data_IF_642088203697
#
_entry.id   IF_642088203697
#
_cell.length_a   1.000
_cell.length_b   1.000
_cell.length_c   1.000
_cell.angle_alpha   90.00
_cell.angle_beta   90.00
_cell.angle_gamma   90.00
#
_symmetry.space_group_name_H-M   'P 1'
#
loop_
_entity.id
_entity.type
_entity.pdbx_description
1 polymer ?
#
# COMPACT_ATOMS: atom_id res chain seq x y z
N UNK A 1 -39.67 22.77 3.02
CA UNK A 1 -38.31 23.07 1.85
C UNK A 1 -37.72 22.28 1.41
N UNK A 2 -37.68 21.23 0.66
CA UNK A 2 -36.75 19.85 0.43
C UNK A 2 -35.73 20.90 -0.83
N UNK A 3 -34.21 21.77 -0.04
CA UNK A 3 -33.89 22.20 -1.33
C UNK A 3 -32.62 20.66 -1.46
N UNK A 4 -33.10 19.68 -2.42
CA UNK A 4 -32.61 18.44 -3.06
C UNK A 4 -32.15 18.91 -4.58
N UNK A 5 -31.16 20.04 -4.80
CA UNK A 5 -30.64 19.99 -6.29
C UNK A 5 -30.84 18.60 -6.66
N UNK A 6 -31.31 18.75 -7.78
CA UNK A 6 -31.98 17.60 -8.88
C UNK A 6 -30.07 17.08 -9.43
N UNK A 7 -29.13 17.89 -9.20
CA UNK A 7 -27.57 17.01 -9.83
C UNK A 7 -26.73 18.24 -8.95
N UNK A 8 -25.96 17.45 -8.41
CA UNK A 8 -24.62 17.60 -7.76
C UNK A 8 -23.67 17.90 -8.42
N UNK A 9 -23.28 18.62 -9.21
CA UNK A 9 -21.91 18.96 -10.33
C UNK A 9 -20.90 19.31 -9.29
N UNK A 10 -20.50 19.77 -8.30
CA UNK A 10 -19.91 20.32 -7.50
C UNK A 10 -18.76 19.12 -7.02
N UNK A 11 -18.19 17.97 -8.07
CA UNK A 11 -17.74 17.16 -7.71
C UNK A 11 -16.12 17.23 -7.07
N UNK A 12 -15.67 16.43 -6.24
CA UNK A 12 -14.23 16.40 -5.62
C UNK A 12 -13.61 15.76 -6.80
N UNK A 13 -12.70 15.89 -7.38
CA UNK A 13 -11.31 15.60 -7.47
C UNK A 13 -9.99 15.50 -6.99
N UNK A 14 -9.20 14.33 -7.10
CA UNK A 14 -7.94 13.97 -6.12
C UNK A 14 -7.07 15.33 -5.85
N UNK A 15 -6.85 16.02 -7.35
CA UNK A 15 -6.05 17.07 -7.21
C UNK A 15 -6.72 18.48 -6.70
N UNK A 16 -8.21 18.38 -6.66
CA UNK A 16 -8.72 19.22 -6.07
C UNK A 16 -8.80 19.00 -4.70
N UNK A 17 -8.69 17.88 -4.16
CA UNK A 17 -8.74 17.65 -2.61
C UNK A 17 -7.58 17.88 -2.03
N UNK A 18 -6.59 17.70 -3.14
CA UNK A 18 -4.72 17.54 -2.26
C UNK A 18 -4.56 19.10 -2.43
N UNK A 19 -5.12 20.05 -3.48
CA UNK A 19 -4.84 20.96 -3.37
C UNK A 19 -5.62 22.16 -2.14
N UNK A 20 -6.82 21.80 -2.04
CA UNK A 20 -7.68 22.22 -0.48
C UNK A 20 -7.22 21.82 0.74
N UNK A 21 -6.88 20.73 0.60
CA UNK A 21 -6.17 20.36 2.03
C UNK A 21 -4.71 21.00 2.48
N UNK A 22 -3.83 21.06 0.86
CA UNK A 22 -2.75 21.33 1.32
C UNK A 22 -2.54 22.73 1.57
N UNK A 23 -3.71 23.75 1.02
CA UNK A 23 -3.76 25.48 1.13
C UNK A 23 -3.99 25.28 3.05
N UNK A 24 -4.85 24.34 3.62
CA UNK A 24 -5.24 24.64 5.29
C UNK A 24 -4.03 24.18 6.31
N UNK A 25 -2.88 23.62 5.35
CA UNK A 25 -1.25 23.35 6.03
C UNK A 25 -0.25 24.72 6.30
N UNK A 26 -0.10 24.75 7.14
CA UNK A 26 1.03 26.37 7.55
C UNK A 26 2.31 25.93 7.10
N UNK A 27 2.87 26.66 6.25
CA UNK A 27 3.56 26.45 5.86
C UNK A 27 3.99 25.72 4.44
N UNK A 28 2.96 25.49 3.71
CA UNK A 28 2.37 24.51 2.34
C UNK A 28 3.26 25.39 0.87
N UNK A 29 4.43 24.69 -0.02
CA UNK A 29 4.70 25.26 -0.57
C UNK A 29 4.18 24.74 -1.89
N UNK A 30 3.30 23.72 -2.07
CA UNK A 30 2.74 22.83 -3.08
C UNK A 30 3.62 21.56 -3.64
N UNK A 31 4.73 21.87 -2.86
CA UNK A 31 5.43 20.63 -3.49
C UNK A 31 4.78 19.48 -3.43
N UNK A 32 4.43 18.89 -2.05
CA UNK A 32 3.85 17.75 -2.04
C UNK A 32 2.50 17.88 -2.80
N UNK A 33 2.26 18.83 -3.39
CA UNK A 33 0.80 18.61 -4.25
C UNK A 33 1.06 18.20 -5.50
N UNK A 34 2.27 19.04 -6.06
CA UNK A 34 2.74 18.51 -7.47
C UNK A 34 3.61 17.05 -7.19
N UNK A 35 4.07 16.53 -6.03
CA UNK A 35 4.57 15.08 -6.17
C UNK A 35 3.35 14.16 -5.95
N UNK A 36 2.06 14.63 -5.60
CA UNK A 36 1.13 13.47 -5.52
C UNK A 36 0.69 13.37 -6.89
N UNK A 37 0.24 14.80 -7.55
CA UNK A 37 -0.17 14.73 -8.90
C UNK A 37 1.04 13.83 -10.08
N UNK A 38 2.23 13.88 -9.55
CA UNK A 38 2.67 13.12 -10.60
C UNK A 38 2.61 11.69 -10.36
N UNK A 39 2.50 11.50 -9.38
CA UNK A 39 2.38 9.74 -9.04
C UNK A 39 0.49 9.42 -9.65
N UNK A 40 -0.06 10.08 -9.10
CA UNK A 40 -1.03 10.15 -10.38
C UNK A 40 -1.23 10.33 -11.56
N UNK A 41 -0.57 10.62 -12.02
CA UNK A 41 -0.41 10.50 -13.72
C UNK A 41 0.17 8.91 -13.99
N UNK A 42 1.52 8.87 -13.39
CA UNK A 42 2.39 7.30 -13.75
C UNK A 42 1.25 6.34 -13.24
N UNK A 43 0.03 6.47 -11.91
CA UNK A 43 -1.03 5.86 -12.04
C UNK A 43 -2.08 5.52 -12.80
N UNK A 44 -2.01 6.57 -13.52
CA UNK A 44 -2.78 6.28 -14.88
C UNK A 44 -2.42 6.18 -15.83
N UNK A 45 -1.12 6.05 -16.67
CA UNK A 45 -0.37 5.32 -17.18
C UNK A 45 -0.17 3.91 -16.77
N UNK A 46 -0.22 3.45 -15.82
CA UNK A 46 0.12 2.10 -15.57
C UNK A 46 -1.68 1.39 -15.91
N UNK A 47 -2.46 2.24 -15.26
CA UNK A 47 -3.54 1.88 -15.17
C UNK A 47 -4.21 1.44 -16.90
N UNK A 48 -3.82 2.30 -17.55
CA UNK A 48 -3.95 2.01 -18.87
C UNK A 48 -3.12 0.88 -19.72
N UNK A 49 -1.77 0.51 -19.41
CA UNK A 49 -1.15 0.05 -19.43
C UNK A 49 -1.28 -1.78 -19.09
N UNK A 50 -1.98 -2.04 -18.00
CA UNK A 50 -2.55 -3.06 -17.47
C UNK A 50 -4.18 -3.35 -18.38
N UNK A 51 -4.60 -2.81 -18.17
CA UNK A 51 -5.73 -3.00 -19.08
C UNK A 51 -5.98 -3.72 -20.38
N UNK A 52 -4.82 -2.92 -21.31
CA UNK A 52 -4.32 -3.41 -22.17
C UNK A 52 -3.05 -4.59 -22.55
N UNK A 53 -2.62 -5.35 -21.54
CA UNK A 53 -1.29 -5.78 -21.65
C UNK A 53 -1.23 -7.40 -21.94
N UNK A 54 -2.32 -7.76 -22.13
CA UNK A 54 -2.21 -9.04 -23.36
C UNK A 54 -2.34 -8.56 -24.73
N UNK A 55 -3.22 -6.93 -24.96
CA UNK A 55 -2.85 -6.87 -26.27
C UNK A 55 -1.71 -6.03 -26.81
N UNK A 56 -1.04 -5.47 -25.90
CA UNK A 56 0.06 -5.05 -26.19
C UNK A 56 1.49 -5.81 -25.97
N UNK A 57 1.52 -7.27 -25.88
CA UNK A 57 2.49 -7.87 -25.20
C UNK A 57 3.17 -7.37 -24.50
N UNK A 58 2.91 -7.24 -23.35
CA UNK A 58 3.16 -6.36 -22.36
C UNK A 58 3.17 -7.58 -21.11
N UNK A 59 2.53 -9.09 -21.22
CA UNK A 59 2.70 -10.12 -20.08
C UNK A 59 3.87 -10.90 -20.39
N UNK A 60 3.99 -11.74 -19.68
CA UNK A 60 5.52 -12.26 -19.29
C UNK A 60 6.44 -11.69 -19.06
N UNK A 61 7.38 -12.71 -19.40
CA UNK A 61 9.18 -11.89 -18.29
C UNK A 61 9.96 -11.42 -19.22
N UNK A 62 10.10 -10.17 -18.21
CA UNK A 62 11.46 -9.10 -19.20
C UNK A 62 12.83 -9.67 -19.18
N UNK A 63 13.11 -11.46 -18.66
CA UNK A 63 14.44 -12.01 -18.78
C UNK A 63 15.42 -11.29 -17.91
N UNK A 64 14.81 -11.08 -16.49
CA UNK A 64 15.84 -10.92 -15.37
C UNK A 64 15.29 -11.27 -14.17
N UNK A 65 15.98 -11.07 -12.72
CA UNK A 65 15.47 -11.74 -11.34
C UNK A 65 15.69 -9.82 -10.49
N UNK A 66 14.39 -9.85 -9.92
CA UNK A 66 15.03 -8.55 -9.06
C UNK A 66 15.76 -9.07 -7.60
N UNK A 67 16.20 -7.95 -6.43
CA UNK A 67 17.16 -7.72 -5.90
C UNK A 67 16.50 -8.52 -4.47
N UNK A 68 15.11 -9.00 -4.84
CA UNK A 68 14.67 -10.28 -3.82
C UNK A 68 14.38 -11.11 -4.10
N UNK A 69 14.68 -11.32 -5.38
CA UNK A 69 14.44 -12.42 -5.87
C UNK A 69 13.44 -13.27 -6.58
N UNK A 70 12.41 -12.18 -7.08
CA UNK A 70 11.19 -12.34 -7.88
C UNK A 70 11.62 -12.38 -9.36
N UNK A 71 11.17 -12.50 -10.39
CA UNK A 71 10.97 -12.94 -11.70
C UNK A 71 10.58 -11.61 -11.98
N UNK A 72 11.24 -11.01 -12.93
CA UNK A 72 10.57 -9.17 -13.06
C UNK A 72 9.53 -10.16 -14.39
N UNK A 73 8.72 -8.78 -14.58
CA UNK A 73 7.60 -9.45 -15.81
C UNK A 73 7.63 -7.81 -16.80
N UNK A 74 7.53 -7.58 -17.53
CA UNK A 74 7.92 -6.72 -18.62
C UNK A 74 6.93 -5.67 -17.90
N UNK A 75 5.77 -5.78 -17.21
CA UNK A 75 5.22 -4.81 -16.91
C UNK A 75 5.32 -4.25 -15.28
N UNK A 76 6.61 -4.63 -14.85
CA UNK A 76 6.81 -3.88 -13.54
C UNK A 76 8.25 -3.08 -14.19
N UNK A 77 8.95 -3.69 -14.81
CA UNK A 77 10.01 -2.39 -16.03
C UNK A 77 9.20 -1.41 -15.94
N UNK A 78 8.37 -1.41 -16.87
CA UNK A 78 7.59 -0.33 -17.44
C UNK A 78 6.71 0.66 -16.01
N UNK A 79 6.39 -0.36 -15.19
CA UNK A 79 5.99 0.81 -13.85
C UNK A 79 6.61 1.34 -12.91
N UNK A 80 7.92 0.29 -12.99
CA UNK A 80 8.74 1.09 -12.42
C UNK A 80 9.69 2.38 -13.26
N UNK A 81 10.00 2.83 -14.17
CA UNK A 81 10.17 3.47 -15.55
C UNK A 81 9.51 4.77 -14.91
N UNK A 82 7.83 4.73 -14.99
CA UNK A 82 6.58 5.32 -15.33
C UNK A 82 7.11 6.11 -14.24
N UNK A 83 7.09 5.65 -12.74
CA UNK A 83 6.73 6.04 -11.49
C UNK A 83 8.44 6.87 -11.43
N UNK A 84 9.84 6.59 -11.57
CA UNK A 84 10.73 7.11 -11.68
C UNK A 84 10.66 8.61 -12.33
N UNK A 85 10.35 8.30 -13.64
CA UNK A 85 10.38 9.51 -14.40
C UNK A 85 9.52 10.84 -13.82
N UNK A 86 8.02 10.19 -13.71
CA UNK A 86 7.04 11.08 -13.33
C UNK A 86 7.31 12.32 -11.77
N UNK A 87 8.14 10.95 -11.06
CA UNK A 87 8.77 11.57 -9.30
C UNK A 87 10.11 12.52 -10.16
N UNK A 88 10.76 12.27 -11.05
CA UNK A 88 12.19 13.34 -11.08
C UNK A 88 11.64 14.35 -11.89
N UNK A 89 10.86 14.49 -12.07
CA UNK A 89 10.12 15.80 -13.33
C UNK A 89 9.02 16.39 -12.49
N UNK A 90 9.13 15.71 -11.00
CA UNK A 90 8.03 16.41 -10.06
C UNK A 90 8.62 17.50 -9.17
N UNK A 91 9.95 17.70 -9.18
CA UNK A 91 10.86 18.08 -8.50
C UNK A 91 10.42 18.42 -7.47
N UNK A 92 9.87 17.15 -6.67
CA UNK A 92 9.74 17.00 -5.20
C UNK A 92 10.40 16.25 -4.78
N UNK A 93 11.23 15.06 -5.34
CA UNK A 93 12.02 14.37 -4.59
C UNK A 93 13.17 14.38 -4.46
N UNK A 94 14.16 13.89 -3.37
CA UNK A 94 15.37 13.92 -3.34
C UNK A 94 15.73 12.73 -3.56
N UNK A 95 15.37 11.60 -3.27
CA UNK A 95 15.61 10.17 -3.52
C UNK A 95 14.66 9.24 -3.78
N UNK A 96 14.60 8.38 -4.30
CA UNK A 96 13.39 7.07 -3.97
C UNK A 96 13.94 5.63 -4.10
N UNK A 97 13.40 4.64 -3.38
CA UNK A 97 13.56 3.30 -3.17
C UNK A 97 12.27 2.45 -3.67
N UNK A 98 12.86 1.85 -4.94
CA UNK A 98 11.60 1.12 -5.59
C UNK A 98 11.79 -0.29 -5.33
N UNK A 99 10.93 -0.98 -5.31
CA UNK A 99 11.18 -2.74 -5.28
C UNK A 99 12.26 -3.43 -6.43
N UNK A 100 12.04 -2.58 -7.09
CA UNK A 100 12.63 -2.94 -8.70
C UNK A 100 13.89 -2.43 -8.79
N UNK A 101 14.42 -1.92 -8.31
CA UNK A 101 15.83 -1.31 -7.77
C UNK A 101 16.65 -1.52 -6.28
N UNK A 102 18.05 -2.07 -7.08
CA UNK A 102 18.65 -2.92 -5.36
C UNK A 102 19.36 -1.72 -4.71
N UNK A 103 19.52 -0.43 -5.14
CA UNK A 103 20.06 0.91 -4.59
C UNK A 103 19.19 2.12 -4.57
N UNK A 104 19.72 3.18 -3.55
CA UNK A 104 18.80 4.13 -3.62
C UNK A 104 18.91 5.11 -4.67
N UNK A 105 17.72 5.30 -5.63
CA UNK A 105 17.88 6.31 -6.85
C UNK A 105 17.71 7.58 -6.41
N UNK A 106 18.85 8.11 -6.71
CA UNK A 106 19.13 10.00 -6.35
C UNK A 106 18.60 10.44 -7.55
N UNK A 107 17.74 11.72 -7.05
CA UNK A 107 17.26 12.96 -8.24
C UNK A 107 18.41 13.93 -8.44
N UNK A 108 18.50 13.61 -9.61
CA UNK A 108 19.54 14.91 -10.20
C UNK A 108 19.26 15.61 -9.74
N UNK A 109 20.30 16.71 -9.15
CA UNK A 109 20.28 18.00 -8.85
C UNK A 109 19.54 19.45 -8.69
N UNK A 110 19.27 19.37 -10.33
CA UNK A 110 18.58 20.41 -11.02
C UNK A 110 17.09 20.12 -10.55
N UNK A 111 17.12 18.86 -10.28
CA UNK A 111 14.82 18.49 -10.18
C UNK A 111 14.81 17.65 -8.86
N UNK A 112 15.92 18.09 -7.62
CA UNK A 112 15.60 17.86 -6.35
C UNK A 112 14.67 18.87 -5.60
N UNK A 113 13.75 17.81 -4.89
CA UNK A 113 12.70 18.29 -3.68
C UNK A 113 13.22 18.08 -2.16
N UNK A 114 12.47 18.05 -1.56
CA UNK A 114 12.77 17.53 0.18
C UNK A 114 11.59 16.22 0.51
N UNK A 115 11.47 16.06 -0.57
CA UNK A 115 10.50 14.57 -0.54
C UNK A 115 11.48 13.13 -0.73
N UNK A 116 11.10 11.87 0.77
CA UNK A 116 11.64 10.81 -0.07
C UNK A 116 10.59 9.75 -0.39
N UNK A 117 10.45 8.68 -1.61
CA UNK A 117 9.41 8.16 -2.12
C UNK A 117 9.51 6.66 -1.97
N UNK A 118 9.18 5.94 -1.43
CA UNK A 118 9.26 4.38 -0.99
C UNK A 118 8.23 3.90 -2.01
N UNK A 119 8.37 2.81 -3.01
CA UNK A 119 7.22 2.66 -3.59
C UNK A 119 7.55 1.09 -3.85
N UNK A 120 6.26 0.73 -4.33
CA UNK A 120 6.13 -0.88 -5.35
C UNK A 120 5.64 -0.29 -6.40
N UNK A 121 6.32 -0.64 -7.84
CA UNK A 121 5.51 -0.19 -8.49
C UNK A 121 4.37 -0.93 -8.96
N UNK A 122 4.48 -2.34 -8.72
CA UNK A 122 3.35 -3.29 -9.27
C UNK A 122 3.05 -4.17 -8.35
N UNK A 123 2.86 -4.27 -7.14
CA UNK A 123 1.56 -5.35 -6.26
C UNK A 123 1.09 -6.48 -7.38
N UNK A 124 2.01 -7.24 -6.28
CA UNK A 124 0.84 -8.37 -7.39
C UNK A 124 1.39 -9.43 -8.53
N UNK A 125 2.31 -8.69 -8.87
CA UNK A 125 3.12 -9.05 -10.41
C UNK A 125 2.88 -10.44 -10.65
N UNK A 126 2.50 -11.81 -9.85
CA UNK A 126 2.47 -13.18 -9.87
C UNK A 126 1.25 -13.18 -10.27
N UNK A 127 -0.05 -12.57 -10.36
CA UNK A 127 -1.42 -12.19 -10.62
C UNK A 127 -1.42 -11.73 -12.10
N UNK A 128 -0.28 -11.07 -12.82
CA UNK A 128 -0.74 -10.48 -14.08
C UNK A 128 -1.11 -11.27 -15.27
N UNK A 129 -0.80 -12.35 -15.35
CA UNK A 129 -1.17 -13.35 -16.00
C UNK A 129 -2.83 -14.39 -16.25
N UNK A 130 -3.13 -13.91 -14.39
CA UNK A 130 -4.32 -15.09 -14.66
C UNK A 130 -5.27 -13.67 -14.21
N UNK A 131 -4.83 -12.51 -14.66
CA UNK A 131 -5.59 -11.18 -14.71
C UNK A 131 -6.45 -11.24 -13.63
N UNK A 132 -6.01 -11.71 -12.36
CA UNK A 132 -6.01 -11.07 -10.98
C UNK A 132 -5.89 -9.51 -10.34
N UNK A 133 -6.78 -8.74 -9.61
CA UNK A 133 -6.03 -8.09 -9.44
C UNK A 133 -4.88 -7.47 -8.83
N UNK A 134 -4.14 -6.27 -9.38
CA UNK A 134 -2.69 -5.68 -8.92
C UNK A 134 -2.77 -4.57 -8.66
N UNK A 135 -1.55 -3.63 -8.22
CA UNK A 135 -1.62 -2.42 -7.66
C UNK A 135 -0.36 -1.88 -7.63
N UNK A 136 -0.14 -0.19 -7.48
CA UNK A 136 1.12 0.15 -6.85
C UNK A 136 1.25 0.94 -5.39
N UNK A 137 1.71 1.17 -4.73
CA UNK A 137 1.97 1.08 -3.07
C UNK A 137 2.61 1.93 -3.23
N UNK A 138 2.39 3.34 -2.67
CA UNK A 138 3.62 4.18 -1.88
C UNK A 138 3.73 4.69 -0.74
N UNK A 139 4.81 5.57 -0.25
CA UNK A 139 5.29 6.12 0.97
C UNK A 139 5.74 7.30 0.47
N UNK A 140 5.40 8.54 1.31
CA UNK A 140 6.39 9.81 0.80
C UNK A 140 6.66 9.90 2.08
N UNK A 141 8.08 10.59 2.57
CA UNK A 141 8.82 11.30 3.83
C UNK A 141 9.05 12.33 3.27
N UNK A 142 9.34 13.17 4.51
CA UNK A 142 10.32 14.67 4.27
C UNK A 142 11.49 13.51 4.57
N UNK A 143 12.59 14.69 4.06
CA UNK A 143 13.75 14.23 3.84
C UNK A 143 14.22 14.86 5.85
N UNK A 144 15.45 13.93 6.08
CA UNK A 144 16.24 14.56 6.82
C UNK A 144 16.95 15.33 7.61
N UNK A 145 17.66 15.65 6.32
CA UNK A 145 18.43 16.83 6.43
C UNK A 145 18.96 17.20 4.82
N UNK A 146 19.42 18.71 5.04
CA UNK A 146 20.03 19.06 3.95
C UNK A 146 21.28 18.90 3.30
N UNK A 147 21.95 17.62 3.85
CA UNK A 147 23.15 17.25 3.28
C UNK A 147 22.89 16.39 1.58
N UNK A 148 23.52 15.55 0.94
CA UNK A 148 23.69 15.16 -0.29
C UNK A 148 22.36 13.49 0.68
N UNK A 149 21.56 13.47 -0.53
CA UNK A 149 20.68 12.56 -0.08
C UNK A 149 21.10 10.96 0.17
N UNK A 150 20.84 10.27 1.01
CA UNK A 150 21.83 9.32 0.90
C UNK A 150 20.53 8.06 2.08
N UNK A 151 21.24 6.90 1.86
CA UNK A 151 20.35 5.52 2.78
C UNK A 151 19.76 6.29 3.49
N UNK A 152 19.91 7.11 4.36
CA UNK A 152 19.39 8.04 5.64
C UNK A 152 18.33 8.25 5.80
N UNK A 153 18.35 8.64 4.51
CA UNK A 153 16.82 9.50 4.49
C UNK A 153 15.77 8.86 3.97
N UNK A 154 16.11 7.52 3.65
CA UNK A 154 14.57 6.73 3.40
C UNK A 154 15.01 5.48 4.77
N UNK A 155 15.67 5.58 5.39
CA UNK A 155 15.69 4.32 6.60
C UNK A 155 15.29 5.62 7.63
N UNK A 156 13.76 5.64 7.31
CA UNK A 156 12.76 6.31 8.56
C UNK A 156 11.47 4.94 8.71
N UNK A 157 11.15 5.53 10.32
CA UNK A 157 9.73 4.72 10.86
C UNK A 157 8.95 5.29 10.20
N UNK A 158 7.91 4.15 9.74
CA UNK A 158 6.86 4.45 9.34
C UNK A 158 5.91 5.62 10.00
N UNK A 159 6.36 6.10 11.28
CA UNK A 159 5.34 7.38 11.77
C UNK A 159 5.80 8.41 11.26
N UNK A 160 6.99 8.40 10.39
CA UNK A 160 7.47 9.61 9.76
C UNK A 160 6.80 10.00 8.42
N UNK A 161 6.03 9.10 7.88
CA UNK A 161 4.99 9.22 6.28
C UNK A 161 4.34 10.66 6.67
N UNK A 162 4.20 11.63 5.19
CA UNK A 162 3.47 12.28 5.71
C UNK A 162 2.51 12.56 4.67
N UNK A 163 2.02 11.47 3.45
CA UNK A 163 1.73 10.68 2.85
C UNK A 163 1.36 9.61 2.55
N UNK A 164 0.89 8.56 2.02
CA UNK A 164 0.62 7.16 2.15
C UNK A 164 -0.71 6.94 1.16
N UNK A 165 -0.66 6.13 0.15
CA UNK A 165 -1.51 5.66 -0.72
C UNK A 165 -1.11 4.29 -1.56
N UNK A 166 -2.42 3.71 -1.89
CA UNK A 166 -1.92 2.54 -3.00
C UNK A 166 -3.41 2.72 -4.01
N UNK A 167 -2.93 2.37 -5.47
CA UNK A 167 -3.61 2.33 -6.66
C UNK A 167 -3.95 0.78 -6.99
N UNK A 168 -5.24 0.52 -6.25
CA UNK A 168 -5.71 -0.75 -7.07
C UNK A 168 -6.56 -1.22 -8.39
N UNK A 169 -5.87 -1.61 -8.90
CA UNK A 169 -6.23 -2.07 -10.58
C UNK A 169 -6.89 -3.28 -10.40
N UNK A 170 -8.06 -3.21 -10.36
CA UNK A 170 -9.33 -3.73 -10.19
C UNK A 170 -10.40 -3.82 -11.04
N UNK A 171 -11.53 -4.22 -10.86
CA UNK A 171 -13.03 -3.98 -11.53
C UNK A 171 -12.85 -2.98 -12.21
N UNK A 172 -12.13 -1.75 -10.96
CA UNK A 172 -11.97 -0.46 -11.27
C UNK A 172 -10.65 -0.02 -10.88
N UNK A 173 -10.26 1.04 -11.27
CA UNK A 173 -8.96 1.48 -10.74
C UNK A 173 -9.72 2.87 -9.95
N UNK A 174 -8.88 2.48 -8.74
CA UNK A 174 -8.91 2.99 -7.27
C UNK A 174 -7.68 3.37 -6.78
N UNK A 175 -7.90 5.12 -6.09
CA UNK A 175 -6.78 5.27 -5.25
C UNK A 175 -6.80 5.58 -3.56
N UNK A 176 -6.42 5.02 -2.50
CA UNK A 176 -6.69 5.26 -1.52
C UNK A 176 -5.60 6.02 -1.28
N UNK A 177 -5.89 7.14 -0.83
CA UNK A 177 -4.75 8.01 -0.06
C UNK A 177 -4.84 8.69 1.03
N UNK A 178 -4.02 9.16 2.24
CA UNK A 178 -4.03 9.70 3.56
C UNK A 178 -2.70 10.77 3.17
N UNK A 179 -2.78 11.78 3.81
CA UNK A 179 -1.91 12.59 4.05
C UNK A 179 -1.77 12.92 5.57
N UNK A 180 -2.20 11.70 6.76
CA UNK A 180 -2.23 11.69 8.07
C UNK A 180 -3.67 12.07 8.74
N UNK A 181 -4.28 12.55 7.72
CA UNK A 181 -5.49 13.55 8.15
C UNK A 181 -6.76 12.34 7.29
N UNK A 182 -6.94 11.44 7.83
CA UNK A 182 -8.40 10.24 8.03
C UNK A 182 -7.25 10.01 6.66
N UNK A 183 -8.37 8.56 5.94
CA UNK A 183 -8.47 7.93 4.65
C UNK A 183 -9.49 8.17 3.66
N UNK A 184 -9.22 7.76 2.71
CA UNK A 184 -9.96 8.40 1.61
C UNK A 184 -10.07 8.03 0.34
N UNK A 185 -10.93 7.38 -0.42
CA UNK A 185 -10.83 6.50 -1.71
C UNK A 185 -11.10 7.33 -2.61
N UNK A 186 -10.72 7.51 -4.01
CA UNK A 186 -10.77 7.50 -5.64
C UNK A 186 -10.90 7.02 -6.42
N UNK A 187 -11.95 7.10 -6.98
CA UNK A 187 -12.17 6.32 -8.12
C UNK A 187 -11.74 7.26 -9.55
N UNK A 188 -11.02 6.17 -10.84
CA UNK A 188 -10.74 7.09 -11.50
C UNK A 188 -12.40 6.71 -12.62
N UNK A 189 -12.25 8.16 -13.38
CA UNK A 189 -13.16 7.74 -14.27
C UNK A 189 -12.14 8.11 -16.05
N UNK A 190 -12.36 6.90 -16.31
CA UNK A 190 -11.56 6.76 -17.75
C UNK A 190 -11.67 7.68 -18.69
N UNK A 191 -12.84 7.87 -18.86
CA UNK A 191 -13.48 8.93 -20.16
C UNK A 191 -12.83 10.05 -20.19
N UNK A 192 -12.94 11.00 -18.64
CA UNK A 192 -12.00 11.97 -18.56
C UNK A 192 -10.57 12.23 -18.03
N UNK A 193 -10.23 10.70 -17.50
CA UNK A 193 -9.14 10.46 -16.53
C UNK A 193 -9.13 11.43 -15.33
N UNK A 194 -9.94 11.59 -14.57
CA UNK A 194 -9.76 12.02 -13.27
C UNK A 194 -10.22 10.97 -12.39
N UNK A 195 -9.34 11.48 -11.24
CA UNK A 195 -9.44 10.84 -9.60
C UNK A 195 -10.77 11.50 -9.35
N UNK A 196 -12.23 10.59 -8.97
CA UNK A 196 -13.16 11.30 -8.62
C UNK A 196 -13.12 10.78 -6.98
N UNK A 197 -13.47 11.58 -5.88
CA UNK A 197 -13.71 10.73 -4.66
C UNK A 197 -14.98 10.14 -4.48
N UNK A 198 -14.54 8.57 -3.89
CA UNK A 198 -16.11 7.83 -3.68
C UNK A 198 -16.15 7.70 -2.16
N UNK A 199 -15.31 7.96 -1.54
CA UNK A 199 -15.13 7.92 0.13
C UNK A 199 -14.61 8.57 0.72
N UNK A 200 -15.37 9.65 1.42
CA UNK A 200 -14.40 9.95 2.60
C UNK A 200 -14.33 9.73 3.83
N UNK A 201 -12.95 9.95 4.65
CA UNK A 201 -12.86 9.52 5.79
C UNK A 201 -13.22 8.09 6.05
N UNK A 202 -12.72 7.18 5.50
CA UNK A 202 -12.69 5.73 5.27
C UNK A 202 -12.67 5.28 6.92
N UNK A 203 -13.20 4.47 7.56
CA UNK A 203 -13.04 3.76 8.62
C UNK A 203 -13.55 2.00 8.27
N UNK A 204 -12.48 1.41 9.31
CA UNK A 204 -12.39 -0.03 9.38
C UNK A 204 -13.43 -0.52 10.18
N UNK A 205 -14.69 -1.60 9.67
CA UNK A 205 -14.89 -1.89 11.19
C UNK A 205 -14.52 -2.47 12.35
N UNK A 206 -14.93 -2.23 13.67
CA UNK A 206 -14.53 -3.03 14.58
C UNK A 206 -13.77 -4.56 14.95
N UNK A 207 -14.50 -5.32 14.47
CA UNK A 207 -14.49 -6.35 13.72
C UNK A 207 -15.33 -6.80 13.18
N UNK A 208 -14.25 -7.98 12.05
CA UNK A 208 -14.99 -8.08 10.84
C UNK A 208 -15.42 -9.58 10.64
N UNK A 209 -15.34 -10.61 9.37
CA UNK A 209 -15.88 -11.81 9.03
C UNK A 209 -15.34 -12.78 8.65
N UNK A 210 -13.86 -12.09 8.05
CA UNK A 210 -12.71 -12.72 6.87
C UNK A 210 -11.79 -12.44 7.39
N UNK A 211 -10.95 -13.53 7.59
CA UNK A 211 -9.63 -14.03 7.44
C UNK A 211 -8.79 -14.25 6.43
N UNK A 212 -7.31 -13.36 6.13
CA UNK A 212 -6.93 -13.79 4.51
C UNK A 212 -5.79 -14.55 4.45
N UNK A 213 -5.18 -15.07 4.38
CA UNK A 213 -3.58 -15.88 4.89
C UNK A 213 -3.65 -16.38 3.24
N UNK A 214 -1.95 -16.90 2.84
CA UNK A 214 -2.55 -18.66 2.32
C UNK A 214 -1.93 -19.05 3.14
N UNK A 215 -2.65 -20.37 3.35
CA UNK A 215 -3.17 -21.33 3.68
C UNK A 215 -2.07 -22.77 3.56
N UNK A 216 -1.76 -22.74 2.48
CA UNK A 216 -0.69 -23.21 2.15
C UNK A 216 0.66 -23.53 2.52
N UNK A 217 0.84 -22.38 3.39
CA UNK A 217 2.27 -22.58 4.35
C UNK A 217 1.63 -23.11 5.73
N UNK A 218 0.39 -24.03 6.29
CA UNK A 218 -0.10 -24.24 7.27
C UNK A 218 1.10 -25.44 8.05
N UNK A 219 2.10 -25.80 7.31
CA UNK A 219 2.69 -26.71 7.70
C UNK A 219 4.11 -26.36 8.39
N UNK A 220 4.05 -24.86 7.84
CA UNK A 220 5.81 -23.69 8.35
C UNK A 220 4.92 -23.10 9.44
N UNK A 221 4.00 -22.87 9.39
CA UNK A 221 3.30 -21.70 10.73
C UNK A 221 3.39 -21.67 12.49
N UNK A 222 4.16 -20.79 12.54
CA UNK A 222 4.03 -21.13 13.81
C UNK A 222 2.80 -21.65 14.25
N UNK A 223 2.84 -22.38 15.96
CA UNK A 223 1.82 -22.80 16.61
C UNK A 223 0.83 -21.55 16.87
N UNK A 224 1.16 -20.44 17.35
CA UNK A 224 0.01 -19.52 17.65
C UNK A 224 -0.78 -18.75 16.24
N UNK A 225 -0.25 -19.04 15.28
CA UNK A 225 -0.89 -19.24 13.67
C UNK A 225 -1.69 -19.68 13.46
N UNK A 226 -1.80 -21.15 13.78
CA UNK A 226 -2.54 -22.32 13.85
C UNK A 226 -3.59 -22.88 14.62
N UNK A 227 -3.37 -22.55 16.11
CA UNK A 227 -4.39 -22.13 16.83
C UNK A 227 -5.36 -21.07 16.30
N UNK A 228 -4.93 -19.72 15.97
CA UNK A 228 -5.92 -19.07 15.90
C UNK A 228 -6.50 -19.46 14.01
N UNK A 229 -5.82 -19.81 13.50
CA UNK A 229 -6.81 -20.32 12.42
C UNK A 229 -7.60 -21.42 12.49
N UNK A 230 -7.50 -21.99 13.46
CA UNK A 230 -7.97 -22.98 14.20
C UNK A 230 -9.70 -22.50 14.95
N UNK A 231 -9.41 -21.54 15.56
CA UNK A 231 -10.38 -20.73 16.45
C UNK A 231 -11.19 -19.68 15.39
N UNK A 232 -10.75 -19.53 13.93
CA UNK A 232 -11.59 -18.97 12.74
C UNK A 232 -12.51 -19.84 12.26
N UNK A 233 -12.23 -21.20 12.24
CA UNK A 233 -12.47 -21.95 11.27
C UNK A 233 -13.83 -23.02 12.51
N UNK A 234 -13.58 -22.91 13.77
CA UNK A 234 -14.19 -23.22 14.84
C UNK A 234 -14.46 -22.99 15.87
N UNK A 235 -15.15 -21.64 15.40
CA UNK A 235 -15.51 -20.84 17.20
C UNK A 235 -16.39 -21.84 18.13
N UNK A 236 -15.74 -22.04 19.29
CA UNK A 236 -16.65 -22.79 20.39
C UNK A 236 -17.70 -22.14 21.42
N UNK A 237 -18.00 -20.70 20.92
CA UNK A 237 -18.67 -19.75 21.50
C UNK A 237 -19.94 -19.47 20.95
N UNK A 238 -20.03 -20.62 19.88
CA UNK A 238 -21.31 -20.79 19.36
C UNK A 238 -21.70 -19.63 17.90
N UNK A 239 -20.65 -18.49 17.61
CA UNK A 239 -20.77 -17.69 16.13
C UNK A 239 -20.41 -18.83 15.36
N UNK A 240 -20.66 -18.25 14.12
CA UNK A 240 -20.45 -18.32 12.64
C UNK A 240 -18.77 -18.84 12.69
N UNK A 241 -18.03 -19.35 11.56
CA UNK A 241 -16.93 -19.52 11.24
C UNK A 241 -16.73 -18.23 9.98
N UNK A 242 -15.55 -17.55 10.53
CA UNK A 242 -15.00 -16.54 9.59
C UNK A 242 -15.12 -17.07 7.95
N UNK A 243 -15.65 -16.31 7.17
CA UNK A 243 -15.34 -16.51 5.62
C UNK A 243 -13.50 -16.54 5.40
N UNK A 244 -13.04 -17.05 4.61
CA UNK A 244 -11.25 -17.32 4.34
C UNK A 244 -11.66 -16.70 2.53
N UNK A 245 -10.51 -15.49 2.73
CA UNK A 245 -10.44 -14.82 1.13
C UNK A 245 -9.21 -14.89 0.86
N UNK A 246 -8.40 -15.15 -0.21
CA UNK A 246 -7.11 -14.80 -0.36
C UNK A 246 -6.82 -14.90 -2.03
N UNK A 247 -6.65 -13.27 -2.53
CA UNK A 247 -6.42 -13.09 -3.79
C UNK A 247 -5.01 -13.21 -3.80
N UNK A 248 -4.04 -13.14 -3.07
CA UNK A 248 -2.53 -13.48 -3.36
C UNK A 248 -2.27 -11.86 -3.97
N UNK A 249 -2.68 -11.05 -4.27
CA UNK A 249 -2.04 -9.41 -4.17
C UNK A 249 -2.50 -8.75 -2.96
N UNK A 250 -1.17 -7.90 -1.86
CA UNK A 250 -1.51 -7.37 -0.92
C UNK A 250 -2.47 -6.62 -1.28
N UNK A 251 -2.25 -5.78 -2.15
CA UNK A 251 -3.37 -4.10 -2.21
C UNK A 251 -4.50 -5.30 -2.42
N UNK A 252 -4.81 -6.28 -2.84
CA UNK A 252 -6.47 -6.45 -3.07
C UNK A 252 -6.61 -6.80 -2.05
N UNK A 253 -5.97 -7.74 -0.82
CA UNK A 253 -6.75 -8.30 -0.13
C UNK A 253 -6.71 -7.38 1.38
N UNK A 254 -5.55 -6.07 1.42
CA UNK A 254 -5.80 -5.11 2.11
C UNK A 254 -6.94 -4.19 1.59
N UNK A 255 -7.40 -4.07 0.30
CA UNK A 255 -8.34 -2.89 0.23
C UNK A 255 -9.40 -3.31 0.76
N UNK A 256 -9.88 -5.06 0.22
CA UNK A 256 -10.86 -5.63 0.97
C UNK A 256 -11.32 -5.41 2.62
N UNK A 257 -9.96 -5.72 2.91
CA UNK A 257 -10.00 -5.97 4.48
C UNK A 257 -10.84 -3.90 5.12
N UNK A 258 -9.94 -3.22 4.47
CA UNK A 258 -10.55 -1.84 4.52
C UNK A 258 -12.17 -1.88 4.46
N UNK A 259 -12.55 -2.15 3.57
CA UNK A 259 -13.63 -1.52 2.71
C UNK A 259 -14.99 -2.78 3.88
N UNK A 260 -13.97 -4.09 4.00
CA UNK A 260 -15.39 -4.93 4.66
C UNK A 260 -14.62 -5.12 6.18
N UNK A 261 -13.89 -4.75 6.96
CA UNK A 261 -13.14 -5.23 7.92
C UNK A 261 -12.63 -6.92 7.87
N UNK A 262 -11.96 -7.46 8.74
CA UNK A 262 -11.36 -8.27 8.86
C UNK A 262 -10.00 -8.69 9.35
N UNK A 263 -9.24 -9.39 8.85
CA UNK A 263 -7.76 -9.41 9.33
C UNK A 263 -6.98 -10.14 7.96
N UNK A 264 -6.02 -9.46 7.61
CA UNK A 264 -5.00 -10.02 6.73
C UNK A 264 -3.50 -10.37 7.27
N UNK A 265 -2.91 -10.93 6.88
CA UNK A 265 -1.81 -11.83 7.82
C UNK A 265 -1.34 -12.70 6.92
N UNK A 266 0.18 -11.78 6.95
CA UNK A 266 1.31 -12.40 6.24
C UNK A 266 2.76 -12.90 7.27
N UNK A 267 2.46 -13.89 8.01
CA UNK A 267 3.18 -13.82 9.32
C UNK A 267 4.64 -14.06 9.24
N UNK A 268 5.38 -14.52 9.80
CA UNK A 268 6.19 -15.15 9.95
C UNK A 268 6.34 -17.15 9.98
N UNK A 269 7.01 -17.55 8.95
CA UNK A 269 7.41 -18.73 8.97
C UNK A 269 7.63 -19.82 8.78
N UNK A 270 8.78 -21.10 9.46
CA UNK A 270 10.19 -21.34 8.75
C UNK A 270 11.21 -21.18 7.98
N UNK A 271 10.19 -20.83 6.95
CA UNK A 271 11.00 -20.45 5.27
C UNK A 271 11.20 -19.29 4.90
N UNK A 272 10.74 -18.40 5.67
CA UNK A 272 10.68 -16.77 5.91
C UNK A 272 10.50 -16.45 7.36
N UNK A 273 11.44 -16.32 8.42
CA UNK A 273 11.40 -15.91 9.47
C UNK A 273 11.21 -14.17 9.91
N UNK A 274 11.52 -13.49 8.91
CA UNK A 274 11.76 -12.22 8.67
C UNK A 274 10.30 -11.91 8.01
N UNK A 275 8.90 -12.96 7.38
CA UNK A 275 8.16 -12.67 6.31
C UNK A 275 8.56 -12.61 5.09
N UNK A 276 7.65 -12.14 4.30
CA UNK A 276 7.86 -11.94 2.58
C UNK A 276 8.30 -10.27 2.11
N UNK A 277 7.00 -9.68 2.82
CA UNK A 277 6.70 -8.70 2.52
C UNK A 277 7.71 -7.32 2.80
N UNK A 278 8.07 -6.39 2.48
CA UNK A 278 9.05 -5.27 2.65
C UNK A 278 8.43 -4.39 3.33
N UNK A 279 9.85 -3.73 4.23
CA UNK A 279 8.94 -2.78 4.86
C UNK A 279 8.32 -1.55 4.68
N UNK A 280 9.30 -1.04 3.70
CA UNK A 280 9.16 0.49 3.05
C UNK A 280 8.48 0.87 2.22
N UNK A 281 8.12 -0.21 1.30
CA UNK A 281 7.03 0.12 -0.05
C UNK A 281 6.12 -0.66 0.28
N UNK A 282 5.66 -1.67 1.33
CA UNK A 282 4.65 -2.29 0.83
C UNK A 282 3.89 -2.18 2.62
N UNK A 283 4.77 -2.77 3.60
CA UNK A 283 4.20 -2.64 5.00
C UNK A 283 4.10 -1.39 5.66
N UNK A 284 5.17 -0.36 5.73
CA UNK A 284 4.52 0.55 6.25
C UNK A 284 3.63 1.45 5.47
N UNK A 285 4.16 1.72 3.98
CA UNK A 285 2.16 2.47 3.49
C UNK A 285 0.91 1.87 4.05
N UNK A 286 1.14 0.60 4.05
CA UNK A 286 -0.60 0.04 4.06
C UNK A 286 -0.73 0.03 5.93
N UNK A 287 0.04 -0.20 6.50
CA UNK A 287 0.11 0.21 8.15
C UNK A 287 -0.24 1.57 8.18
N UNK A 288 0.08 2.75 7.72
CA UNK A 288 -0.23 3.99 7.94
C UNK A 288 -1.75 4.02 7.50
N UNK A 289 -1.99 3.89 6.08
CA UNK A 289 -3.65 3.47 5.90
C UNK A 289 -4.67 2.97 6.58
N UNK A 290 -3.89 1.70 7.29
CA UNK A 290 -4.99 0.82 8.15
C UNK A 290 -5.10 1.68 9.36
N UNK A 291 -3.87 2.60 9.73
CA UNK A 291 -4.18 3.50 10.99
C UNK A 291 -4.96 4.20 11.13
N UNK A 292 -4.85 4.85 9.61
CA UNK A 292 -6.07 6.38 9.26
C UNK A 292 -7.48 5.76 9.48
N UNK A 293 -7.18 4.74 9.10
CA UNK A 293 -8.80 4.30 8.83
C UNK A 293 -9.56 3.54 10.26
N UNK A 294 -8.77 3.70 11.26
CA UNK A 294 -8.99 3.41 12.66
C UNK A 294 -8.03 1.96 12.79
N UNK A 295 -8.13 1.03 11.90
CA UNK A 295 -7.53 -0.10 12.24
C UNK A 295 -6.02 -0.36 13.20
N UNK A 296 -5.31 -1.54 13.28
CA UNK A 296 -4.41 -1.87 13.95
C UNK A 296 -3.61 -2.53 12.63
N UNK A 297 -2.32 -2.11 13.16
CA UNK A 297 -1.05 -3.13 12.11
C UNK A 297 0.32 -3.77 12.87
N UNK A 298 0.35 -4.82 13.15
CA UNK A 298 1.49 -5.28 13.52
C UNK A 298 2.40 -6.28 13.10
N UNK A 299 3.99 -6.54 13.80
CA UNK A 299 4.35 -7.74 13.31
C UNK A 299 3.97 -8.99 14.55
N UNK A 300 3.13 -9.21 14.70
CA UNK A 300 2.67 -9.68 16.08
C UNK A 300 3.68 -10.03 17.27
N UNK A 301 4.79 -8.91 17.41
CA UNK A 301 5.40 -8.46 18.29
C UNK A 301 5.72 -6.55 18.83
N UNK A 302 5.90 -5.93 17.70
CA UNK A 302 5.44 -4.41 18.07
C UNK A 302 4.53 -3.75 16.59
N UNK A 303 4.15 -2.83 17.19
CA UNK A 303 3.08 -1.79 15.41
C UNK A 303 4.56 -1.93 14.45
N UNK A 304 3.96 -1.89 13.85
CA UNK A 304 4.72 -1.60 12.20
C UNK A 304 5.04 -0.37 12.12
N UNK A 305 4.61 0.71 12.21
CA UNK A 305 4.98 1.75 12.15
C UNK A 305 6.29 2.65 13.09
N UNK A 306 5.78 1.89 14.27
CA UNK A 306 7.88 1.82 15.36
C UNK A 306 8.63 1.65 14.42
N UNK A 307 8.31 0.14 14.13
CA UNK A 307 10.03 -0.72 13.28
C UNK A 307 11.01 0.41 12.21
N UNK A 308 12.05 0.38 13.31
CA UNK A 308 12.99 1.25 12.64
C UNK A 308 13.75 0.28 11.69
N UNK A 309 14.15 0.71 10.06
CA UNK A 309 14.91 0.20 9.67
C UNK A 309 15.93 0.16 9.29
N UNK A 310 16.67 -1.05 9.34
CA UNK A 310 17.99 -1.25 8.87
C UNK A 310 18.85 -1.29 7.45
N UNK A 311 17.45 -1.51 6.57
CA UNK A 311 18.10 -2.07 4.81
C UNK A 311 16.70 -1.17 4.10
N UNK A 312 17.20 -0.87 2.92
CA UNK A 312 16.15 -0.78 2.06
C UNK A 312 14.78 -1.77 2.20
N UNK A 313 15.74 -2.87 1.83
CA UNK A 313 14.86 -4.26 0.93
C UNK A 313 14.18 -5.17 2.37
N UNK A 314 14.22 -4.74 3.56
CA UNK A 314 13.88 -5.33 4.68
C UNK A 314 12.59 -6.19 4.86
N UNK A 315 12.57 -7.15 5.14
CA UNK A 315 11.14 -7.56 5.26
C UNK A 315 10.88 -7.82 7.04
N UNK A 316 9.46 -7.66 6.67
CA UNK A 316 8.88 -7.84 7.90
C UNK A 316 7.34 -8.77 8.05
N UNK A 317 7.31 -9.80 9.29
CA UNK A 317 5.92 -10.23 9.59
C UNK A 317 4.90 -9.41 9.28
N UNK A 318 3.66 -9.21 8.96
CA UNK A 318 2.67 -8.11 8.83
C UNK A 318 1.64 -9.06 9.15
N UNK A 319 0.71 -8.36 9.69
CA UNK A 319 -0.96 -8.59 10.56
C UNK A 319 -1.83 -7.13 10.54
N UNK A 320 -2.42 -6.97 9.68
CA UNK A 320 -3.52 -5.92 10.01
C UNK A 320 -4.85 -6.06 9.46
N UNK A 321 -5.65 -4.85 9.76
CA UNK A 321 -6.91 -5.18 10.02
C UNK A 321 -7.83 -4.32 11.13
N UNK A 322 -9.11 -5.25 11.15
CA UNK A 322 -9.78 -4.96 12.25
C UNK A 322 -9.68 -4.89 13.50
N UNK A 323 -9.50 -3.96 14.74
CA UNK A 323 -8.66 -3.85 15.97
C UNK A 323 -9.28 -5.04 16.71
N UNK A 324 -10.48 -5.30 16.87
CA UNK A 324 -10.64 -6.16 17.33
C UNK A 324 -10.05 -7.78 17.04
N UNK A 325 -9.91 -7.82 15.78
CA UNK A 325 -9.48 -9.11 15.22
C UNK A 325 -7.99 -9.53 15.54
N UNK A 326 -7.30 -8.27 15.35
CA UNK A 326 -5.79 -8.43 15.30
C UNK A 326 -5.52 -8.31 16.43
N UNK A 327 -5.94 -7.51 17.85
CA UNK A 327 -6.01 -7.83 18.84
C UNK A 327 -6.13 -9.05 19.72
N UNK A 328 -7.29 -9.85 19.26
CA UNK A 328 -7.36 -11.03 19.41
C UNK A 328 -6.43 -11.78 18.85
N UNK A 329 -5.84 -11.89 17.76
CA UNK A 329 -4.86 -12.25 16.98
C UNK A 329 -3.69 -12.50 17.74
N UNK A 330 -3.14 -11.22 18.38
CA UNK A 330 -1.94 -10.83 19.64
C UNK A 330 -2.22 -11.30 20.71
N UNK A 331 -3.38 -11.68 21.12
CA UNK A 331 -3.35 -12.99 22.31
C UNK A 331 -3.32 -14.25 22.09
N UNK A 332 -3.39 -14.87 20.95
CA UNK A 332 -3.07 -15.91 20.28
C UNK A 332 -1.30 -15.80 20.22
N UNK A 333 -0.49 -14.24 20.11
CA UNK A 333 0.57 -14.26 19.74
C UNK A 333 1.47 -14.90 21.02
N UNK A 334 0.53 -13.92 22.54
CA UNK A 334 1.11 -13.88 23.77
C UNK A 334 0.76 -15.05 24.17
N UNK A 335 -0.23 -16.27 23.84
CA UNK A 335 -0.78 -17.18 24.55
C UNK A 335 0.77 -18.15 24.60
N UNK A 336 1.48 -18.02 23.42
CA UNK A 336 2.55 -18.99 22.79
C UNK A 336 4.55 -18.28 23.05
N UNK A 337 4.09 -16.88 23.90
CA UNK A 337 5.60 -16.01 23.85
C UNK A 337 6.38 -16.80 25.09
#
# INVERSE_FOLDING_TARGET
MSDQSAFDTDVWTLTRFVMETGRQAKGATGELTQLINAMLTAIKAISSAVRKAGLAHLQGMAGSVNVTGDDVKKLDVLSNDLVINMLRASYGTCCMVSEENKELIITPKDKRGKYVVCFDPLDGSSNIDCLASIGTIFAIYKRLSDEEPSEKDALQPGNNIVCAGYALYGSATLVALSTGAGLNFFMLDPAIGEFILTERNVKIKQKGKIYSLNEGYAKYFHPSINEYLKHKKYPEDGSSPYGARYVGSMVSDVHRTIAYGGIFMYPANEKSPKGKLRLLYECNPIAFLIEQAGGLATTGTQRILDVQPEALHQRVPFVVGSPDDVKEFLSFVKKFS
#
